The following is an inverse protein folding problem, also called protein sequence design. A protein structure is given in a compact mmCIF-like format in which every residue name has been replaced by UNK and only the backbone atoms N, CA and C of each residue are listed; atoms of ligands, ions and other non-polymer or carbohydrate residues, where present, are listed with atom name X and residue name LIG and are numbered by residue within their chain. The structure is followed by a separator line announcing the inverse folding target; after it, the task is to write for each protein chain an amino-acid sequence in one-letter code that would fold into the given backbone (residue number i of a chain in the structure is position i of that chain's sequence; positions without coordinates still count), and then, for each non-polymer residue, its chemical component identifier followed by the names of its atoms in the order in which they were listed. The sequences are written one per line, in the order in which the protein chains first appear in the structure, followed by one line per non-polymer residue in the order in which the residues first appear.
data_IF_319944110052
#
_entry.id   IF_319944110052
#
_cell.length_a   1.000
_cell.length_b   1.000
_cell.length_c   1.000
_cell.angle_alpha   90.00
_cell.angle_beta   90.00
_cell.angle_gamma   90.00
#
_symmetry.space_group_name_H-M   'P 1'
#
loop_
_entity.id
_entity.type
_entity.pdbx_description
1 polymer ?
#
# COMPACT_ATOMS: atom_id res chain seq x y z
N UNK A 1 -30.18 0.89 -25.54
CA UNK A 1 -29.88 -0.54 -24.52
C UNK A 1 -28.56 -0.41 -24.33
N UNK A 2 -27.82 -0.33 -23.40
CA UNK A 2 -26.49 -0.50 -22.62
C UNK A 2 -25.85 -1.21 -23.83
N UNK A 3 -24.34 -0.82 -24.67
CA UNK A 3 -23.19 -2.00 -25.24
C UNK A 3 -23.26 -3.18 -24.41
N UNK A 4 -22.75 -4.21 -24.57
CA UNK A 4 -22.43 -4.88 -23.26
C UNK A 4 -21.03 -5.29 -23.25
N UNK A 5 -19.66 -4.56 -22.09
CA UNK A 5 -18.50 -4.56 -21.80
C UNK A 5 -17.88 -5.34 -23.46
N UNK A 6 -18.33 -6.95 -23.67
CA UNK A 6 -17.82 -8.03 -24.08
C UNK A 6 -17.32 -7.28 -25.65
N UNK A 7 -18.04 -6.11 -25.85
CA UNK A 7 -17.58 -5.85 -27.51
C UNK A 7 -16.79 -4.86 -26.98
N UNK A 8 -16.09 -4.35 -25.71
CA UNK A 8 -14.54 -3.71 -25.63
C UNK A 8 -13.70 -4.35 -25.14
N UNK A 9 -12.90 -5.12 -25.87
CA UNK A 9 -11.81 -6.19 -24.65
C UNK A 9 -10.66 -5.40 -24.11
N UNK A 10 -10.42 -3.83 -24.49
CA UNK A 10 -9.69 -2.96 -24.14
C UNK A 10 -10.42 -2.68 -22.65
N UNK A 11 -11.87 -2.77 -22.40
CA UNK A 11 -12.13 -2.05 -21.27
C UNK A 11 -12.65 -3.40 -20.64
N UNK A 12 -12.76 -4.19 -21.22
CA UNK A 12 -12.70 -5.84 -20.13
C UNK A 12 -11.56 -6.03 -19.33
N UNK A 13 -10.15 -5.76 -20.09
CA UNK A 13 -9.13 -6.26 -19.46
C UNK A 13 -8.68 -5.37 -18.18
N UNK A 14 -9.17 -4.33 -18.11
CA UNK A 14 -8.45 -3.69 -16.81
C UNK A 14 -10.07 -2.60 -16.21
N UNK A 15 -11.36 -3.10 -16.60
CA UNK A 15 -12.35 -2.28 -15.96
C UNK A 15 -12.50 -3.38 -14.45
N UNK A 16 -12.95 -3.09 -13.45
CA UNK A 16 -12.71 -3.99 -12.11
C UNK A 16 -14.71 -4.88 -12.62
N UNK A 17 -14.98 -6.31 -12.46
CA UNK A 17 -16.05 -6.88 -13.14
C UNK A 17 -17.19 -6.86 -11.58
N UNK A 18 -16.82 -6.12 -10.66
CA UNK A 18 -17.82 -5.80 -9.89
C UNK A 18 -18.77 -4.95 -9.67
N UNK A 19 -18.62 -4.63 -10.79
CA UNK A 19 -19.46 -2.99 -11.50
C UNK A 19 -20.50 -3.48 -12.29
N UNK A 20 -21.48 -2.36 -12.69
CA UNK A 20 -22.20 -2.32 -13.27
C UNK A 20 -21.54 -1.62 -14.04
N UNK A 21 -21.91 -1.38 -15.65
CA UNK A 21 -20.82 -0.59 -16.24
C UNK A 21 -22.20 0.32 -17.66
N UNK A 22 -21.97 1.03 -17.94
CA UNK A 22 -22.61 1.43 -19.21
C UNK A 22 -21.50 2.50 -19.89
N UNK A 23 -21.73 2.02 -21.22
CA UNK A 23 -20.72 2.71 -22.23
C UNK A 23 -21.16 3.99 -23.08
N UNK A 24 -20.79 4.93 -22.96
CA UNK A 24 -21.18 5.85 -23.13
C UNK A 24 -20.72 6.21 -24.89
N UNK A 25 -19.32 6.23 -25.21
CA UNK A 25 -18.42 6.49 -26.22
C UNK A 25 -17.00 5.56 -26.15
N UNK A 26 -16.38 5.38 -26.89
CA UNK A 26 -15.32 4.48 -26.82
C UNK A 26 -14.52 4.60 -27.90
N UNK A 27 -13.59 5.11 -28.41
CA UNK A 27 -12.51 5.24 -29.67
C UNK A 27 -10.99 4.70 -29.28
N UNK A 28 -10.73 3.83 -30.04
CA UNK A 28 -9.07 3.21 -30.36
C UNK A 28 -8.40 4.13 -30.63
N UNK A 29 -7.21 4.18 -30.14
CA UNK A 29 -6.17 4.47 -30.92
C UNK A 29 -5.57 4.04 -32.05
N UNK A 30 -5.71 4.27 -33.10
CA UNK A 30 -4.82 3.26 -34.47
C UNK A 30 -3.39 3.75 -34.62
N UNK A 31 -2.51 4.21 -33.73
CA UNK A 31 -1.36 4.46 -33.73
C UNK A 31 -0.06 3.75 -33.15
N UNK A 32 -0.28 2.62 -33.93
CA UNK A 32 1.76 1.53 -34.20
C UNK A 32 1.30 1.24 -35.59
N UNK A 33 2.29 1.64 -36.52
CA UNK A 33 2.17 0.26 -37.46
C UNK A 33 2.67 -0.62 -36.77
N UNK A 34 2.30 -1.79 -37.22
CA UNK A 34 2.99 -3.31 -37.27
C UNK A 34 3.62 -3.69 -36.02
N UNK A 35 2.85 -4.99 -35.77
CA UNK A 35 3.03 -5.84 -34.49
C UNK A 35 3.02 -5.47 -33.38
N UNK A 36 2.68 -4.66 -31.97
CA UNK A 36 2.30 -4.74 -30.69
C UNK A 36 0.97 -4.49 -30.82
N UNK A 37 0.32 -5.07 -29.67
CA UNK A 37 -1.38 -5.05 -29.42
C UNK A 37 -1.95 -3.76 -29.17
N UNK A 38 -2.87 -3.06 -29.94
CA UNK A 38 -2.82 -1.96 -29.39
C UNK A 38 -4.23 -1.41 -27.76
N UNK A 39 -3.23 -1.13 -27.24
CA UNK A 39 -3.64 -0.49 -25.67
C UNK A 39 -3.96 0.64 -25.57
N UNK A 40 -4.19 1.69 -26.69
CA UNK A 40 -4.58 3.55 -26.53
C UNK A 40 -5.83 3.33 -26.86
N UNK A 41 -6.63 4.01 -26.03
CA UNK A 41 -7.93 4.20 -26.42
C UNK A 41 -8.18 5.45 -25.36
N UNK A 42 -9.58 5.95 -25.90
CA UNK A 42 -10.57 7.11 -24.84
C UNK A 42 -11.88 6.26 -24.86
N UNK A 43 -12.12 6.00 -23.35
CA UNK A 43 -13.73 5.93 -23.10
C UNK A 43 -14.46 7.37 -22.53
N UNK A 44 -15.66 7.02 -22.46
CA UNK A 44 -17.07 7.27 -21.58
C UNK A 44 -17.61 6.46 -20.74
N UNK A 45 -17.59 6.05 -19.91
CA UNK A 45 -18.29 5.21 -19.22
C UNK A 45 -19.17 5.77 -18.07
N UNK A 46 -20.51 5.08 -17.68
CA UNK A 46 -21.09 5.21 -16.07
C UNK A 46 -21.15 4.24 -15.92
N UNK A 47 -21.53 4.67 -14.15
CA UNK A 47 -21.40 3.69 -13.15
C UNK A 47 -22.45 4.15 -12.69
N UNK A 48 -23.15 2.62 -11.37
CA UNK A 48 -24.37 3.07 -10.46
C UNK A 48 -23.69 3.52 -9.31
N UNK A 49 -22.79 4.36 -8.80
CA UNK A 49 -21.92 4.93 -8.20
C UNK A 49 -22.30 5.92 -7.85
N UNK A 50 -23.17 6.23 -6.42
CA UNK A 50 -23.74 7.91 -5.65
C UNK A 50 -22.95 7.93 -4.79
N UNK A 51 -22.08 7.62 -4.44
CA UNK A 51 -21.00 8.23 -2.97
C UNK A 51 -19.61 8.40 -3.51
N UNK A 52 -19.00 9.90 -2.72
CA UNK A 52 -17.75 9.37 -2.86
C UNK A 52 -16.63 8.52 -2.35
N UNK A 53 -17.35 7.58 -1.02
CA UNK A 53 -16.42 6.41 -0.74
C UNK A 53 -16.59 5.29 -1.37
N UNK A 54 -17.65 4.91 -2.44
CA UNK A 54 -17.91 4.00 -3.36
C UNK A 54 -16.87 4.37 -4.94
N UNK A 55 -16.65 5.78 -4.84
CA UNK A 55 -16.26 6.06 -5.91
C UNK A 55 -14.87 6.28 -5.59
N UNK A 56 -14.12 6.00 -4.92
CA UNK A 56 -12.71 5.96 -4.03
C UNK A 56 -12.69 4.79 -4.29
N UNK A 57 -13.10 3.29 -3.89
CA UNK A 57 -12.87 2.00 -3.37
C UNK A 57 -13.16 1.97 -5.38
N UNK A 58 -14.02 2.23 -6.29
CA UNK A 58 -13.78 2.17 -7.63
C UNK A 58 -12.41 2.46 -8.14
N UNK A 59 -11.80 3.63 -7.70
CA UNK A 59 -10.65 3.71 -8.03
C UNK A 59 -9.86 3.29 -7.72
N UNK A 60 -9.48 2.75 -6.32
CA UNK A 60 -8.50 1.35 -5.88
C UNK A 60 -8.92 0.58 -6.79
N UNK A 61 -9.44 -0.25 -7.26
CA UNK A 61 -9.99 -2.27 -7.97
C UNK A 61 -9.52 -1.55 -9.51
N UNK A 62 -10.06 -0.36 -10.07
CA UNK A 62 -9.21 -0.04 -11.01
C UNK A 62 -7.87 0.09 -11.16
N UNK A 63 -7.01 0.78 -10.30
CA UNK A 63 -5.58 0.70 -9.84
C UNK A 63 -5.15 -0.63 -9.69
N UNK A 64 -5.61 -1.66 -9.21
CA UNK A 64 -5.36 -2.85 -8.63
C UNK A 64 -5.70 -3.76 -10.45
N UNK A 65 -6.77 -3.54 -11.40
CA UNK A 65 -7.23 -4.23 -12.30
C UNK A 65 -6.20 -3.86 -13.45
N UNK A 66 -6.06 -2.40 -13.98
CA UNK A 66 -5.39 -1.84 -14.71
C UNK A 66 -3.84 -1.78 -14.62
N UNK A 67 -3.57 -2.25 -13.47
CA UNK A 67 -2.05 -2.30 -13.42
C UNK A 67 -1.59 -0.63 -13.23
N UNK A 68 -2.45 0.58 -13.28
CA UNK A 68 -1.89 1.82 -13.15
C UNK A 68 -1.91 2.60 -11.97
N UNK A 69 -1.30 3.38 -11.45
CA UNK A 69 -1.71 3.85 -10.56
C UNK A 69 -1.59 5.56 -10.83
N UNK A 70 -3.26 6.08 -10.49
CA UNK A 70 -3.66 7.19 -10.34
C UNK A 70 -3.48 8.54 -9.58
N UNK A 71 -2.60 9.42 -9.85
CA UNK A 71 -3.01 10.55 -8.69
C UNK A 71 -3.89 11.85 -8.98
N UNK A 72 -4.11 12.48 -7.77
CA UNK A 72 -4.92 13.38 -8.20
C UNK A 72 -4.10 14.38 -8.78
N UNK A 73 -4.92 15.29 -10.43
CA UNK A 73 -4.85 16.58 -10.47
C UNK A 73 -5.17 17.46 -9.98
N UNK A 74 -6.48 17.42 -9.93
CA UNK A 74 -7.55 18.46 -9.20
C UNK A 74 -8.18 17.53 -8.68
N UNK A 75 -8.64 18.62 -7.37
CA UNK A 75 -10.09 17.94 -6.70
C UNK A 75 -11.00 19.35 -6.53
N UNK A 76 -12.25 19.27 -6.29
CA UNK A 76 -13.51 20.24 -6.87
C UNK A 76 -13.73 20.27 -5.16
N UNK A 77 -13.40 21.10 -4.48
CA UNK A 77 -14.09 21.17 -3.26
C UNK A 77 -15.69 21.86 -3.08
N UNK A 78 -16.52 21.20 -2.40
CA UNK A 78 -18.06 22.29 -2.32
C UNK A 78 -18.19 23.11 -1.36
N UNK A 79 -17.70 24.23 -2.12
CA UNK A 79 -17.47 25.86 -1.52
C UNK A 79 -18.97 25.85 -1.46
N UNK A 80 -19.03 26.77 0.06
CA UNK A 80 -19.95 27.71 0.26
C UNK A 80 -21.65 27.71 -0.36
N UNK A 81 -22.33 26.79 0.39
CA UNK A 81 -23.93 27.45 0.37
C UNK A 81 -24.19 26.99 -1.51
N UNK A 82 -23.82 26.76 -2.18
CA UNK A 82 -24.29 26.68 -3.70
C UNK A 82 -24.81 24.81 -3.72
N UNK A 83 -25.36 24.95 -4.20
CA UNK A 83 -26.15 23.31 -4.44
C UNK A 83 -25.29 22.89 -5.73
N UNK A 84 -23.96 22.29 -5.57
CA UNK A 84 -23.26 22.15 -6.49
C UNK A 84 -24.19 20.28 -7.24
N UNK A 85 -23.87 20.63 -8.56
CA UNK A 85 -25.00 19.57 -9.56
C UNK A 85 -23.92 18.22 -9.08
N UNK A 86 -22.81 18.62 -8.45
CA UNK A 86 -22.06 17.36 -8.20
C UNK A 86 -22.12 16.94 -6.70
N UNK A 87 -21.64 15.92 -6.11
CA UNK A 87 -21.15 15.19 -4.96
C UNK A 87 -20.20 14.87 -4.96
N UNK A 88 -19.39 14.53 -5.97
CA UNK A 88 -17.76 14.53 -5.72
C UNK A 88 -17.00 14.62 -7.51
N UNK A 89 -16.07 15.32 -7.49
CA UNK A 89 -15.28 15.14 -8.86
C UNK A 89 -13.69 15.10 -8.45
N UNK A 90 -13.04 14.82 -9.10
CA UNK A 90 -11.93 14.20 -9.23
C UNK A 90 -11.05 14.31 -10.86
N UNK A 91 -10.10 14.77 -10.75
CA UNK A 91 -9.69 14.87 -12.20
C UNK A 91 -8.14 14.25 -11.64
N UNK A 92 -7.42 13.21 -12.49
CA UNK A 92 -6.36 12.40 -12.13
C UNK A 92 -5.26 12.29 -13.56
N UNK A 93 -4.35 12.46 -12.85
CA UNK A 93 -3.14 11.72 -14.17
C UNK A 93 -2.31 10.42 -13.44
N UNK A 94 -1.86 10.13 -14.26
CA UNK A 94 -0.81 8.96 -14.46
C UNK A 94 0.22 8.92 -13.46
N UNK A 95 0.71 8.53 -12.62
CA UNK A 95 1.72 8.45 -11.95
C UNK A 95 3.45 9.18 -12.41
N UNK A 96 3.38 8.72 -13.41
CA UNK A 96 4.48 9.07 -14.28
C UNK A 96 4.42 10.30 -15.08
N UNK A 97 3.41 11.11 -14.62
CA UNK A 97 3.17 12.86 -15.04
C UNK A 97 3.37 13.32 -13.48
N UNK A 98 4.44 13.45 -13.44
CA UNK A 98 5.19 14.61 -11.96
C UNK A 98 5.47 15.70 -12.35
N UNK A 99 5.49 16.29 -11.19
CA UNK A 99 5.54 17.79 -11.12
C UNK A 99 7.24 17.94 -11.29
N UNK A 100 7.75 18.32 -12.31
CA UNK A 100 9.46 18.65 -12.17
C UNK A 100 9.98 19.13 -10.35
N UNK A 101 10.18 19.10 -10.24
CA UNK A 101 10.88 19.59 -8.71
C UNK A 101 12.07 20.64 -9.18
N UNK A 102 12.54 20.06 -10.34
CA UNK A 102 14.27 21.38 -10.87
C UNK A 102 13.79 20.82 -11.98
N UNK A 103 14.83 22.11 -13.04
CA UNK A 103 14.76 21.42 -14.71
C UNK A 103 16.15 20.46 -14.70
N UNK A 104 16.50 19.79 -13.48
CA UNK A 104 17.45 19.00 -14.02
C UNK A 104 17.25 17.47 -13.55
N UNK A 105 15.93 17.53 -12.39
CA UNK A 105 15.32 16.42 -11.91
C UNK A 105 14.80 15.20 -13.01
N UNK A 106 14.08 15.90 -13.92
CA UNK A 106 13.73 14.59 -15.34
C UNK A 106 14.88 14.47 -16.10
N UNK A 107 16.26 15.11 -16.37
CA UNK A 107 17.10 14.98 -16.98
C UNK A 107 17.82 13.31 -16.24
N UNK A 108 17.38 13.08 -15.05
CA UNK A 108 18.04 11.81 -14.33
C UNK A 108 17.57 10.54 -15.26
N UNK A 109 18.50 9.54 -15.61
CA UNK A 109 17.93 8.23 -16.15
C UNK A 109 16.88 7.51 -14.52
N UNK A 110 17.04 7.68 -14.03
CA UNK A 110 16.08 7.59 -13.14
C UNK A 110 14.71 8.40 -12.78
N UNK A 111 14.53 9.01 -13.81
CA UNK A 111 13.31 9.90 -13.60
C UNK A 111 12.32 9.01 -13.50
N UNK A 112 11.17 9.39 -12.40
CA UNK A 112 9.60 9.31 -12.71
C UNK A 112 8.85 9.20 -13.86
N UNK A 113 9.55 10.80 -14.42
CA UNK A 113 8.92 11.58 -15.21
C UNK A 113 9.02 10.69 -16.73
N UNK A 114 7.70 10.53 -17.44
CA UNK A 114 7.65 10.26 -18.38
C UNK A 114 7.22 11.51 -19.41
N UNK A 115 6.49 11.85 -18.90
CA UNK A 115 5.02 13.08 -19.17
C UNK A 115 3.96 12.77 -19.77
N UNK A 116 3.51 11.65 -19.32
CA UNK A 116 2.62 10.40 -19.54
C UNK A 116 1.62 11.17 -19.77
N UNK A 117 0.71 11.39 -21.23
CA UNK A 117 -0.63 12.04 -21.28
C UNK A 117 -2.11 11.51 -20.97
N UNK A 118 -1.77 10.17 -20.51
CA UNK A 118 -3.10 9.38 -19.68
C UNK A 118 -3.63 10.42 -18.53
N UNK A 119 -5.21 10.53 -18.76
CA UNK A 119 -5.80 11.37 -17.43
C UNK A 119 -7.18 10.38 -17.00
N UNK A 120 -7.89 10.74 -15.86
CA UNK A 120 -9.11 10.20 -15.62
C UNK A 120 -9.83 11.58 -15.11
N UNK A 121 -11.07 11.36 -15.48
CA UNK A 121 -12.04 12.44 -15.17
C UNK A 121 -13.18 11.56 -14.39
N UNK A 122 -13.55 11.39 -13.14
CA UNK A 122 -14.73 11.13 -12.24
C UNK A 122 -15.52 12.19 -11.66
N UNK A 123 -17.02 11.94 -12.48
CA UNK A 123 -17.89 12.84 -11.71
C UNK A 123 -19.09 11.90 -10.99
N UNK A 124 -19.35 12.37 -10.08
CA UNK A 124 -20.37 11.42 -9.08
C UNK A 124 -21.42 13.50 -9.15
N UNK A 125 -22.44 12.79 -10.36
CA UNK A 125 -23.69 13.85 -10.40
C UNK A 125 -24.42 13.39 -8.85
N UNK A 126 -25.31 14.91 -8.51
CA UNK A 126 -26.49 14.60 -6.97
C UNK A 126 -27.63 13.83 -7.98
N UNK A 127 -28.21 13.28 -7.81
CA UNK A 127 -29.50 12.73 -8.43
C UNK A 127 -30.75 13.26 -7.21
N UNK A 128 -30.23 13.48 -5.94
CA UNK A 128 -31.74 14.18 -5.55
C UNK A 128 -31.02 15.86 -5.04
N UNK A 129 -32.07 16.75 -5.54
CA UNK A 129 -31.81 17.93 -4.62
C UNK A 129 -31.96 18.21 -2.84
N UNK A 130 -31.25 19.03 -2.60
CA UNK A 130 -31.63 19.37 -0.90
C UNK A 130 -33.05 19.07 -0.56
N UNK A 131 -33.80 19.19 -1.50
CA UNK A 131 -35.34 19.74 -1.25
C UNK A 131 -35.70 17.76 -1.30
N UNK A 132 -35.01 17.09 -1.12
CA UNK A 132 -35.36 15.57 -1.55
C UNK A 132 -36.04 15.23 -2.86
N UNK A 133 -36.27 16.43 -3.60
CA UNK A 133 -36.92 15.95 -5.37
C UNK A 133 -35.54 15.48 -6.29
N UNK A 134 -36.15 15.13 -7.11
CA UNK A 134 -35.56 14.42 -8.39
C UNK A 134 -34.52 15.70 -8.79
N UNK A 135 -33.33 15.39 -9.30
CA UNK A 135 -32.61 16.02 -10.27
C UNK A 135 -32.94 16.75 -11.81
N UNK A 136 -33.28 17.43 -12.22
CA UNK A 136 -33.99 18.06 -13.64
C UNK A 136 -33.12 18.17 -14.59
N UNK A 137 -31.77 17.42 -14.34
CA UNK A 137 -30.72 17.02 -15.37
C UNK A 137 -32.12 16.85 -16.50
N UNK A 138 -31.56 17.18 -17.65
CA UNK A 138 -31.73 16.38 -19.36
C UNK A 138 -31.03 15.27 -19.30
N UNK A 139 -30.19 14.77 -18.41
CA UNK A 139 -29.39 13.97 -18.54
C UNK A 139 -30.12 12.12 -18.31
N UNK A 140 -30.53 11.66 -19.32
CA UNK A 140 -31.16 10.67 -19.63
C UNK A 140 -30.96 9.39 -18.70
N UNK A 141 -29.79 9.53 -18.63
CA UNK A 141 -29.03 8.19 -17.39
C UNK A 141 -28.56 8.33 -16.00
N UNK A 142 -28.82 9.61 -15.47
CA UNK A 142 -28.77 10.22 -14.46
C UNK A 142 -29.00 9.52 -13.32
N UNK A 143 -30.40 9.19 -13.16
CA UNK A 143 -30.84 9.02 -12.40
C UNK A 143 -30.47 7.49 -11.88
N UNK A 144 -29.83 6.18 -13.15
CA UNK A 144 -29.28 4.64 -12.53
C UNK A 144 -28.01 5.08 -12.98
N UNK A 145 -27.13 5.74 -13.50
CA UNK A 145 -25.98 5.76 -13.79
C UNK A 145 -25.28 7.25 -13.33
N UNK A 146 -25.09 7.56 -12.27
CA UNK A 146 -25.11 9.39 -12.07
C UNK A 146 -23.43 9.22 -11.79
N UNK A 147 -22.61 8.34 -12.03
CA UNK A 147 -21.01 8.17 -12.09
C UNK A 147 -20.94 8.59 -13.41
N UNK A 148 -20.20 9.86 -14.23
CA UNK A 148 -19.53 9.37 -15.34
C UNK A 148 -17.96 9.42 -14.93
N UNK A 149 -17.36 8.69 -16.32
CA UNK A 149 -16.02 8.33 -15.81
C UNK A 149 -15.31 8.72 -17.37
N UNK A 150 -14.70 9.68 -17.88
CA UNK A 150 -13.66 9.76 -18.62
C UNK A 150 -12.27 9.33 -18.45
N UNK A 151 -12.12 8.60 -19.35
CA UNK A 151 -10.52 7.48 -19.58
C UNK A 151 -10.25 7.93 -20.39
N UNK A 152 -8.87 8.68 -20.55
CA UNK A 152 -7.82 8.67 -21.91
C UNK A 152 -6.85 7.75 -21.52
N UNK A 153 -6.43 6.49 -21.83
CA UNK A 153 -5.68 5.60 -21.56
C UNK A 153 -4.74 5.47 -22.21
N UNK A 154 -4.04 6.71 -23.12
CA UNK A 154 -2.87 6.58 -23.58
C UNK A 154 -1.42 6.68 -22.84
N UNK A 155 -0.68 5.78 -22.67
CA UNK A 155 0.19 5.94 -21.89
C UNK A 155 1.55 5.89 -23.11
N UNK A 156 2.44 6.41 -22.64
CA UNK A 156 3.61 6.72 -23.30
C UNK A 156 5.27 5.94 -23.08
N UNK A 157 4.56 4.86 -21.90
CA UNK A 157 5.94 3.96 -21.11
C UNK A 157 4.66 2.28 -20.99
N UNK A 158 5.29 1.34 -20.63
CA UNK A 158 5.17 0.25 -21.05
C UNK A 158 4.29 -0.37 -19.26
N UNK A 159 3.08 -0.70 -19.39
CA UNK A 159 2.25 -0.56 -18.02
C UNK A 159 3.23 -1.78 -16.86
N UNK A 160 3.57 -2.94 -17.77
CA UNK A 160 3.49 -3.94 -17.06
C UNK A 160 5.15 -4.66 -16.87
N UNK A 161 5.96 -3.35 -16.85
CA UNK A 161 7.78 -3.88 -17.23
C UNK A 161 7.91 -3.40 -15.55
N UNK A 162 8.93 -3.75 -14.95
CA UNK A 162 9.65 -4.35 -13.73
C UNK A 162 9.73 -2.93 -13.22
N UNK A 163 10.43 -1.54 -14.33
CA UNK A 163 10.98 -0.41 -13.88
C UNK A 163 9.14 0.13 -13.16
N UNK A 164 8.37 -0.63 -14.23
CA UNK A 164 7.46 1.24 -13.68
C UNK A 164 6.51 0.33 -12.75
N UNK A 165 6.23 -1.12 -12.40
CA UNK A 165 5.76 -2.07 -11.40
C UNK A 165 6.27 -1.56 -10.01
N UNK A 166 7.44 -1.43 -9.94
CA UNK A 166 8.50 -1.17 -8.76
C UNK A 166 8.38 0.93 -8.51
N UNK A 167 8.05 1.16 -8.91
CA UNK A 167 7.28 3.04 -9.09
C UNK A 167 5.57 2.97 -8.11
N UNK A 168 5.13 1.72 -8.38
CA UNK A 168 3.39 1.62 -8.12
C UNK A 168 3.75 1.52 -6.09
N UNK A 169 2.69 1.99 -5.76
CA UNK A 169 1.92 2.23 -4.30
C UNK A 169 1.78 0.79 -3.68
N UNK A 170 2.79 0.42 -2.56
CA UNK A 170 2.15 -0.82 -1.79
C UNK A 170 0.62 -1.00 -1.46
N UNK A 171 0.43 -1.71 -2.01
CA UNK A 171 -1.09 -2.33 -1.63
C UNK A 171 -1.67 -2.28 -0.31
N UNK A 172 -3.18 -1.74 -0.16
CA UNK A 172 -3.11 -1.61 1.46
C UNK A 172 -3.16 -3.10 2.20
N UNK A 173 -3.57 -4.33 1.39
CA UNK A 173 -3.02 -5.94 1.65
C UNK A 173 -1.85 -5.98 2.40
N UNK A 174 -0.94 -5.63 1.36
CA UNK A 174 0.70 -5.95 1.62
C UNK A 174 0.83 -4.91 2.83
N UNK A 175 0.65 -3.70 3.09
CA UNK A 175 0.31 -2.62 4.41
C UNK A 175 -0.14 -3.21 5.80
N UNK A 176 -1.19 -4.36 5.46
CA UNK A 176 -1.98 -5.23 6.64
C UNK A 176 -1.21 -6.12 6.76
N UNK A 177 -0.64 -6.93 5.84
CA UNK A 177 0.66 -8.05 6.28
C UNK A 177 1.47 -7.43 7.31
N UNK A 178 1.88 -6.46 6.49
CA UNK A 178 3.60 -5.81 7.06
C UNK A 178 3.05 -5.70 8.48
N UNK A 179 1.73 -4.61 8.67
CA UNK A 179 1.41 -4.33 10.14
C UNK A 179 1.54 -5.67 11.52
N UNK A 180 0.63 -6.60 10.57
CA UNK A 180 0.68 -7.95 11.38
C UNK A 180 1.95 -8.65 11.53
N UNK A 181 2.37 -8.75 11.07
CA UNK A 181 4.12 -8.95 11.20
C UNK A 181 5.03 -8.17 11.84
N UNK A 182 4.74 -7.08 11.37
CA UNK A 182 4.68 -6.10 13.12
C UNK A 182 4.57 -6.08 14.37
N UNK A 183 3.17 -6.55 14.84
CA UNK A 183 2.24 -6.61 15.72
C UNK A 183 2.78 -7.84 16.31
N UNK A 184 3.49 -8.54 15.43
CA UNK A 184 4.04 -10.11 15.98
C UNK A 184 5.47 -10.16 16.59
N UNK A 185 6.22 -9.05 16.35
CA UNK A 185 7.63 -8.81 16.92
C UNK A 185 8.53 -8.80 15.73
N UNK A 186 8.38 -8.81 14.56
CA UNK A 186 9.00 -8.85 13.08
C UNK A 186 9.76 -7.26 12.88
N UNK A 187 10.71 -7.45 12.67
CA UNK A 187 11.56 -6.42 12.29
C UNK A 187 11.46 -5.63 11.14
N UNK A 188 11.69 -4.68 10.31
CA UNK A 188 11.20 -4.25 8.97
C UNK A 188 11.92 -5.45 7.87
N UNK A 189 12.82 -5.88 8.65
CA UNK A 189 13.89 -6.84 7.79
C UNK A 189 13.42 -8.04 7.64
N UNK A 190 13.11 -8.92 8.58
CA UNK A 190 12.38 -9.62 9.17
C UNK A 190 10.77 -10.39 8.10
N UNK A 191 9.86 -8.88 8.54
CA UNK A 191 8.81 -9.02 8.22
C UNK A 191 9.26 -8.69 6.78
N UNK A 192 10.30 -8.10 5.80
CA UNK A 192 10.18 -8.26 4.11
C UNK A 192 10.70 -9.69 3.65
N UNK A 193 11.44 -10.21 4.42
CA UNK A 193 11.86 -11.82 4.36
C UNK A 193 10.76 -12.70 4.08
N UNK A 194 9.71 -12.69 5.02
CA UNK A 194 8.63 -13.54 5.09
C UNK A 194 7.47 -13.45 4.29
N UNK A 195 7.71 -11.74 3.20
CA UNK A 195 6.61 -11.49 2.40
C UNK A 195 7.31 -12.06 1.27
N UNK A 196 8.61 -11.98 1.50
CA UNK A 196 9.52 -12.67 -0.40
C UNK A 196 9.22 -14.21 0.00
N UNK A 197 9.30 -14.74 0.91
CA UNK A 197 9.13 -16.08 1.04
C UNK A 197 7.61 -16.51 0.71
N UNK A 198 6.98 -15.90 1.29
CA UNK A 198 5.36 -16.04 1.02
C UNK A 198 5.04 -16.23 -0.17
N UNK A 199 5.58 -14.72 -0.88
CA UNK A 199 5.48 -14.50 -2.40
C UNK A 199 6.05 -15.72 -3.39
N UNK A 200 7.15 -16.32 -3.00
CA UNK A 200 7.70 -17.56 -3.49
C UNK A 200 7.12 -18.86 -3.32
N UNK A 201 6.36 -18.70 -2.31
CA UNK A 201 5.89 -20.13 -1.86
C UNK A 201 4.21 -20.12 -2.95
N UNK A 202 3.76 -18.69 -2.94
CA UNK A 202 2.31 -18.87 -3.70
C UNK A 202 2.57 -18.52 -5.40
N UNK A 203 3.92 -17.86 -5.64
CA UNK A 203 4.11 -18.07 -7.58
C UNK A 203 4.89 -18.65 -8.44
N UNK A 204 5.80 -19.23 -7.19
CA UNK A 204 6.86 -20.53 -7.68
C UNK A 204 7.87 -19.67 -8.76
N UNK A 205 7.76 -19.93 -10.33
CA UNK A 205 8.62 -19.82 -11.07
C UNK A 205 8.16 -18.25 -11.45
N UNK A 206 7.22 -17.84 -11.05
CA UNK A 206 6.46 -16.10 -11.42
C UNK A 206 7.20 -15.21 -10.39
N UNK A 207 7.70 -15.73 -8.97
CA UNK A 207 8.54 -14.82 -8.04
C UNK A 207 9.24 -13.54 -8.70
N UNK A 208 10.12 -14.00 -10.15
CA UNK A 208 10.42 -12.90 -10.24
C UNK A 208 10.10 -11.82 -10.98
N UNK A 209 8.71 -11.85 -11.61
CA UNK A 209 8.02 -10.62 -12.06
C UNK A 209 7.32 -10.27 -10.83
N UNK A 210 6.42 -11.24 -10.11
CA UNK A 210 5.57 -10.70 -8.84
C UNK A 210 6.46 -10.07 -7.67
N UNK A 211 7.72 -9.98 -7.41
CA UNK A 211 8.46 -9.35 -6.57
C UNK A 211 9.17 -8.22 -7.34
N UNK A 212 9.09 -8.01 -8.70
CA UNK A 212 9.47 -6.80 -8.92
C UNK A 212 8.50 -5.62 -9.07
N UNK A 213 7.06 -6.22 -8.65
CA UNK A 213 5.62 -5.51 -8.38
C UNK A 213 5.80 -4.57 -6.76
N UNK A 214 6.68 -3.34 -6.69
CA UNK A 214 6.15 -3.17 -5.62
C UNK A 214 5.25 -2.71 -4.67
N UNK A 215 3.62 -3.12 -5.12
CA UNK A 215 2.37 -3.45 -4.60
C UNK A 215 2.26 -4.30 -3.97
N UNK A 216 3.29 -5.28 -4.25
CA UNK A 216 3.05 -6.91 -3.79
C UNK A 216 4.55 -7.03 -2.61
N UNK A 217 5.58 -6.65 -3.16
CA UNK A 217 6.98 -7.01 -2.61
C UNK A 217 7.35 -5.44 -2.58
N UNK A 218 6.97 -4.75 -1.29
CA UNK A 218 7.69 -3.64 -1.09
C UNK A 218 9.30 -3.25 -0.62
N UNK A 219 9.79 -1.88 -1.36
CA UNK A 219 11.36 -2.18 -1.04
C UNK A 219 11.41 -1.46 0.53
N UNK A 220 12.76 -1.99 1.02
CA UNK A 220 13.37 -2.00 2.11
C UNK A 220 13.42 -0.60 2.94
N UNK A 221 13.08 0.36 2.27
CA UNK A 221 12.78 1.92 2.78
C UNK A 221 11.42 1.87 3.33
N UNK A 222 10.69 1.46 2.12
CA UNK A 222 9.08 1.56 2.26
C UNK A 222 8.78 0.64 4.06
N UNK A 223 9.24 -0.85 4.32
CA UNK A 223 9.20 -1.43 5.51
C UNK A 223 9.61 -0.54 6.91
N UNK A 224 10.44 -0.21 6.59
CA UNK A 224 11.57 0.64 7.77
C UNK A 224 10.33 2.17 8.08
N UNK A 225 10.09 3.01 7.28
CA UNK A 225 9.28 3.46 6.87
C UNK A 225 8.12 3.14 7.87
N UNK A 226 7.75 2.36 7.04
CA UNK A 226 6.22 1.82 7.55
C UNK A 226 6.56 1.54 9.24
N UNK A 227 7.06 0.87 9.91
CA UNK A 227 7.45 0.82 11.54
C UNK A 227 7.73 1.53 11.71
N UNK A 228 8.43 2.50 11.64
CA UNK A 228 8.88 3.69 12.35
C UNK A 228 7.53 4.39 12.17
N UNK A 229 6.71 4.49 11.36
CA UNK A 229 5.14 5.19 11.63
C UNK A 229 4.04 4.80 12.38
N UNK A 230 4.28 3.60 12.75
CA UNK A 230 3.48 2.74 13.25
C UNK A 230 4.16 2.90 14.79
N UNK A 231 5.07 2.48 15.23
CA UNK A 231 6.04 2.42 16.78
C UNK A 231 6.89 4.07 16.84
N UNK A 232 6.98 4.63 15.80
CA UNK A 232 8.07 5.91 16.49
C UNK A 232 7.21 7.15 17.38
N UNK A 233 5.80 7.16 17.04
CA UNK A 233 4.90 8.29 17.60
C UNK A 233 4.35 7.58 19.08
N UNK A 234 4.34 5.90 19.07
CA UNK A 234 4.38 5.89 20.28
C UNK A 234 5.24 5.72 21.56
N UNK A 235 6.29 5.75 21.02
CA UNK A 235 7.92 6.05 21.33
C UNK A 235 8.86 7.10 21.30
N UNK A 236 8.92 8.51 22.03
CA UNK A 236 9.77 9.04 21.60
C UNK A 236 10.96 9.18 22.30
N UNK A 237 12.39 9.48 21.71
CA UNK A 237 13.86 8.88 22.15
C UNK A 237 14.26 8.86 23.75
N UNK A 238 12.82 9.74 24.55
CA UNK A 238 12.86 9.27 25.82
C UNK A 238 12.42 8.23 26.29
N UNK A 239 11.86 7.19 25.44
CA UNK A 239 11.00 6.07 25.40
C UNK A 239 12.19 5.08 26.21
N UNK A 240 13.26 5.07 25.54
CA UNK A 240 14.12 3.80 26.18
C UNK A 240 14.18 3.43 28.18
N UNK A 241 14.23 4.62 28.23
CA UNK A 241 13.66 4.25 30.03
C UNK A 241 12.41 4.53 29.96
N UNK A 242 11.34 4.05 29.79
CA UNK A 242 10.11 3.73 29.56
C UNK A 242 9.74 2.33 29.25
N UNK A 243 10.15 2.37 28.13
CA UNK A 243 10.21 0.67 27.51
C UNK A 243 11.30 -0.32 28.52
N UNK A 244 11.79 0.38 29.14
CA UNK A 244 12.80 -0.36 30.15
C UNK A 244 12.27 -0.57 31.73
N UNK A 245 11.27 0.13 32.23
CA UNK A 245 10.46 0.11 32.99
C UNK A 245 9.37 -0.68 32.49
N UNK A 246 8.54 -0.99 31.61
CA UNK A 246 7.68 -1.88 31.13
C UNK A 246 8.16 -3.35 30.82
N UNK A 247 9.48 -3.85 30.67
CA UNK A 247 10.36 -4.72 30.34
C UNK A 247 10.36 -5.18 32.16
N UNK A 248 10.79 -4.70 33.07
CA UNK A 248 10.97 -4.56 33.89
C UNK A 248 9.26 -5.52 34.94
N UNK A 249 8.90 -4.72 34.27
CA UNK A 249 7.01 -4.89 34.73
C UNK A 249 6.05 -6.00 34.45
N UNK A 250 7.25 -6.68 33.38
CA UNK A 250 6.65 -8.03 32.29
C UNK A 250 7.35 -8.62 32.84
N UNK A 251 8.92 -8.60 33.39
CA UNK A 251 9.62 -9.59 33.89
C UNK A 251 9.38 -10.20 35.03
N UNK A 252 9.01 -8.97 36.30
CA UNK A 252 8.58 -9.19 37.40
C UNK A 252 7.33 -10.60 37.66
N UNK A 253 6.22 -10.70 36.71
CA UNK A 253 5.51 -11.77 36.79
C UNK A 253 5.69 -12.95 35.94
N UNK A 254 6.64 -13.03 35.01
CA UNK A 254 7.49 -14.10 34.43
C UNK A 254 8.28 -14.74 35.37
N UNK A 255 9.08 -13.80 36.20
CA UNK A 255 10.33 -14.36 37.50
C UNK A 255 9.50 -15.06 38.56
N UNK A 256 8.49 -14.54 38.76
CA UNK A 256 7.31 -14.73 40.06
C UNK A 256 6.50 -16.19 39.64
N UNK A 257 6.24 -16.67 38.46
CA UNK A 257 5.15 -17.50 38.28
C UNK A 257 6.27 -18.90 37.99
N UNK A 258 7.82 -18.62 37.83
CA UNK A 258 8.67 -19.68 37.78
C UNK A 258 9.59 -20.33 38.73
N UNK A 259 9.41 -19.12 40.13
CA UNK A 259 10.20 -18.56 40.69
C UNK A 259 11.39 -18.70 40.74
N UNK A 260 12.21 -18.26 39.96
CA UNK A 260 13.57 -18.00 39.51
C UNK A 260 13.74 -17.12 38.74
N UNK A 261 14.88 -16.14 39.00
CA UNK A 261 15.64 -15.20 38.47
C UNK A 261 15.78 -15.43 36.57
N UNK A 262 14.63 -15.85 36.08
CA UNK A 262 14.60 -15.67 34.56
C UNK A 262 15.19 -14.64 33.67
N UNK A 263 15.14 -13.16 34.20
CA UNK A 263 15.86 -12.28 33.34
C UNK A 263 16.38 -11.13 34.53
N UNK A 264 17.61 -10.59 34.05
CA UNK A 264 18.05 -9.06 34.82
C UNK A 264 18.34 -8.13 34.00
N UNK A 265 17.72 -6.85 34.08
CA UNK A 265 18.38 -6.18 32.89
C UNK A 265 18.89 -4.90 33.82
N UNK A 266 20.41 -4.43 33.60
CA UNK A 266 21.11 -3.78 34.20
C UNK A 266 21.43 -3.14 33.26
N UNK A 267 21.93 -1.50 33.95
CA UNK A 267 22.69 -0.79 33.24
C UNK A 267 23.86 -0.25 33.73
N UNK A 268 24.99 -0.17 32.63
CA UNK A 268 26.25 0.20 33.05
C UNK A 268 26.27 1.62 33.41
N UNK A 269 27.67 2.12 33.94
CA UNK A 269 27.92 3.41 34.16
C UNK A 269 28.23 4.32 32.51
N UNK A 270 28.19 3.39 31.62
CA UNK A 270 28.09 4.22 30.03
C UNK A 270 26.75 4.28 29.59
N UNK A 271 25.56 4.25 30.24
CA UNK A 271 24.22 4.20 29.97
C UNK A 271 24.09 2.74 29.04
N UNK A 272 25.27 2.27 28.92
CA UNK A 272 24.89 0.96 28.19
C UNK A 272 23.84 -0.35 28.79
N UNK A 273 22.96 -0.48 28.17
CA UNK A 273 21.62 -1.37 29.14
C UNK A 273 22.45 -3.30 29.02
N UNK A 274 22.43 -3.88 29.28
CA UNK A 274 22.75 -5.29 29.47
C UNK A 274 21.32 -6.04 30.27
N UNK A 275 21.13 -6.80 29.49
CA UNK A 275 19.92 -7.49 29.44
C UNK A 275 20.72 -9.18 29.20
N UNK A 276 20.27 -10.22 30.49
CA UNK A 276 20.65 -11.17 31.16
C UNK A 276 19.36 -11.98 30.69
N UNK A 277 19.17 -13.08 30.09
CA UNK A 277 17.91 -14.14 29.69
C UNK A 277 18.61 -15.34 30.25
N UNK A 278 17.87 -16.20 31.35
CA UNK A 278 18.12 -17.54 31.66
C UNK A 278 16.84 -18.15 31.47
N UNK A 279 16.47 -18.44 30.42
CA UNK A 279 15.31 -19.73 30.29
C UNK A 279 15.14 -20.60 31.05
N UNK A 280 14.06 -20.99 31.43
CA UNK A 280 13.95 -22.12 32.30
C UNK A 280 14.51 -23.71 31.99
N UNK A 281 14.78 -23.92 30.60
CA UNK A 281 15.36 -24.90 30.18
C UNK A 281 16.86 -24.79 29.83
N UNK A 282 17.76 -23.75 30.14
CA UNK A 282 18.92 -23.61 30.11
C UNK A 282 19.13 -23.54 31.50
N UNK A 283 18.67 -24.02 32.68
CA UNK A 283 18.57 -23.82 34.24
C UNK A 283 18.80 -25.39 34.17
N UNK A 284 17.80 -26.47 33.96
CA UNK A 284 17.88 -27.19 34.00
C UNK A 284 19.02 -28.08 33.59
N UNK A 285 20.11 -27.60 32.65
CA UNK A 285 21.25 -27.84 32.01
C UNK A 285 22.38 -28.17 33.07
N UNK A 286 22.19 -26.69 34.07
CA UNK A 286 23.39 -25.86 34.82
C UNK A 286 23.26 -26.93 36.11
N UNK A 287 22.03 -27.42 36.63
CA UNK A 287 22.39 -28.09 37.61
C UNK A 287 22.42 -29.81 37.59
N UNK A 288 21.64 -30.37 36.17
CA UNK A 288 22.67 -31.52 35.92
C UNK A 288 24.03 -31.92 35.95
N UNK A 289 24.73 -30.47 35.28
CA UNK A 289 26.25 -30.35 35.56
C UNK A 289 27.27 -30.10 36.72
N UNK A 290 26.35 -29.68 38.10
CA UNK A 290 26.21 -29.36 39.27
C UNK A 290 26.47 -30.42 40.04
N UNK A 291 26.29 -31.29 39.96
CA UNK A 291 26.74 -32.44 40.93
C UNK A 291 28.04 -33.35 40.35
N UNK A 292 29.02 -32.89 38.84
CA UNK A 292 30.48 -33.14 38.53
C UNK A 292 31.00 -32.00 38.08
N UNK A 293 32.09 -31.79 38.81
CA UNK A 293 32.75 -30.34 38.72
C UNK A 293 32.86 -29.24 39.30
N UNK A 294 33.51 -29.03 40.52
CA UNK A 294 33.80 -27.47 41.28
C UNK A 294 34.68 -27.13 40.00
N UNK A 295 34.22 -25.67 39.11
CA UNK A 295 34.96 -25.07 38.64
C UNK A 295 34.23 -23.79 38.11
N UNK A 296 34.33 -22.99 38.19
CA UNK A 296 33.55 -21.56 38.06
C UNK A 296 34.02 -21.13 36.49
N UNK A 297 32.93 -21.25 36.10
CA UNK A 297 32.88 -21.12 34.64
C UNK A 297 32.51 -19.41 34.19
N UNK A 298 33.80 -18.74 33.46
CA UNK A 298 33.46 -17.31 33.18
C UNK A 298 32.05 -17.28 32.16
N UNK A 299 31.64 -16.26 32.38
CA UNK A 299 30.83 -15.74 31.29
C UNK A 299 31.15 -14.96 30.26
N UNK A 300 30.79 -16.11 28.99
CA UNK A 300 31.65 -15.12 27.77
C UNK A 300 30.52 -13.76 27.17
N UNK A 301 31.21 -12.28 27.10
CA UNK A 301 30.44 -11.49 26.70
C UNK A 301 30.73 -11.52 25.11
N UNK A 302 29.41 -11.66 24.53
CA UNK A 302 29.34 -11.19 22.94
C UNK A 302 29.13 -9.75 23.11
N UNK A 303 30.56 -9.01 22.66
CA UNK A 303 29.68 -7.80 22.25
C UNK A 303 29.30 -7.90 20.61
N UNK A 304 28.16 -7.33 20.14
CA UNK A 304 27.42 -6.86 19.35
C UNK A 304 27.97 -5.44 18.66
N UNK A 305 28.80 -5.64 17.69
CA UNK A 305 29.18 -4.38 16.97
C UNK A 305 28.20 -4.16 15.72
#
# INVERSE_FOLDING_TARGET
MADPLTNYPLLQQILPDAYEYRICQFNESDKRGNSEPITEFEATIRLKIKTKAEAKLWIKDLERTSAVTWRVDKTYPICGGKKTQNVYRIDMRCQHRTYSRSPTADKKASSKNTCCPAKMFLVVKRTHMASGKLSQSTDEYLQEFPTRVYLDFRHNHQLLSPEILRKRDVSEETVQKLTELYKKGHTPLSALEVIKHDLQADYGDQYVFVAADRSKCPDKQFCYRLYYKLFCPKYPKSFGKKMLLELQGHLKPFCEKYDSHCASIEKTEEDNIIIAICSPKHRVIQNENSEDNGQKGLLSVSQGK
#
